data_IF_531439258798
#
_entry.id   IF_531439258798
#
_cell.length_a   1.000
_cell.length_b   1.000
_cell.length_c   1.000
_cell.angle_alpha   90.00
_cell.angle_beta   90.00
_cell.angle_gamma   90.00
#
_symmetry.space_group_name_H-M   'P 1'
#
loop_
_entity.id
_entity.type
_entity.pdbx_description
1 polymer ?
#
# COMPACT_ATOMS: atom_id res chain seq x y z
N UNK A 1 -7.84 16.10 9.13
CA UNK A 1 -8.63 17.02 8.64
C UNK A 1 -9.34 17.94 9.21
N UNK A 2 -9.78 17.13 10.97
CA UNK A 2 -10.65 18.16 11.80
C UNK A 2 -9.78 19.55 11.56
N UNK A 3 -8.57 20.35 11.04
CA UNK A 3 -8.43 21.81 10.66
C UNK A 3 -7.11 22.03 11.64
N UNK A 4 -7.52 21.42 13.05
CA UNK A 4 -6.47 21.82 14.35
C UNK A 4 -5.02 22.32 13.38
N UNK A 5 -4.32 22.02 13.13
CA UNK A 5 -3.20 21.88 12.16
C UNK A 5 -2.87 22.39 10.75
N UNK A 6 -2.41 22.98 9.57
CA UNK A 6 -1.91 23.30 8.44
C UNK A 6 -1.38 22.12 8.01
N UNK A 7 -1.43 21.84 6.45
CA UNK A 7 -0.83 21.17 5.70
C UNK A 7 0.92 20.93 5.50
N UNK A 8 1.20 22.19 5.92
CA UNK A 8 2.88 22.67 6.29
C UNK A 8 3.48 21.99 7.86
N UNK A 9 2.05 22.21 8.51
CA UNK A 9 2.22 21.65 10.29
C UNK A 9 2.63 20.18 9.93
N UNK A 10 1.97 19.23 9.41
CA UNK A 10 1.71 18.33 9.45
C UNK A 10 3.22 17.67 8.35
N UNK A 11 3.03 18.29 7.58
CA UNK A 11 3.98 17.57 6.38
C UNK A 11 5.54 17.53 7.39
N UNK A 12 5.59 18.59 8.16
CA UNK A 12 6.73 18.96 8.90
C UNK A 12 7.06 17.84 9.88
N UNK A 13 5.74 17.67 10.86
CA UNK A 13 5.68 16.61 11.79
C UNK A 13 6.24 15.27 11.39
N UNK A 14 5.67 14.89 10.08
CA UNK A 14 5.77 13.30 9.71
C UNK A 14 7.31 13.71 9.21
N UNK A 15 7.90 14.67 8.66
CA UNK A 15 9.33 14.23 8.52
C UNK A 15 10.51 14.69 9.69
N UNK A 16 9.49 15.27 10.45
CA UNK A 16 10.53 14.86 11.82
C UNK A 16 10.52 13.30 12.43
N UNK A 17 9.58 13.05 12.60
CA UNK A 17 9.21 11.61 12.68
C UNK A 17 9.85 10.74 12.38
N UNK A 18 9.99 10.90 11.11
CA UNK A 18 10.59 10.01 9.59
C UNK A 18 12.30 10.31 10.25
N UNK A 19 12.72 11.27 10.52
CA UNK A 19 14.29 11.74 10.63
C UNK A 19 14.44 10.84 11.86
N UNK A 20 13.51 10.45 13.28
CA UNK A 20 13.73 10.31 14.64
C UNK A 20 13.78 8.63 14.08
N UNK A 21 13.06 8.11 12.92
CA UNK A 21 12.69 6.90 12.64
C UNK A 21 14.25 6.30 12.13
N UNK A 22 14.87 6.98 11.25
CA UNK A 22 16.05 6.26 10.88
C UNK A 22 16.84 6.33 11.60
N UNK A 23 17.52 7.19 12.39
CA UNK A 23 18.51 7.31 12.93
C UNK A 23 18.47 6.38 14.11
N UNK A 24 17.18 5.91 14.74
CA UNK A 24 16.98 4.96 15.33
C UNK A 24 17.56 3.59 14.92
N UNK A 25 16.79 3.44 13.21
CA UNK A 25 17.18 2.19 12.92
C UNK A 25 18.54 2.02 12.92
N UNK A 26 19.10 3.30 12.31
CA UNK A 26 20.50 3.03 12.11
C UNK A 26 21.86 2.63 13.19
N UNK A 27 21.37 3.92 14.60
CA UNK A 27 21.97 3.14 16.05
C UNK A 27 21.88 1.41 15.92
N UNK A 28 20.70 0.63 15.86
CA UNK A 28 20.46 -0.53 16.00
C UNK A 28 21.13 -1.38 15.08
N UNK A 29 21.86 -0.86 13.92
CA UNK A 29 22.44 -1.48 13.08
C UNK A 29 21.57 -2.29 12.13
N UNK A 30 20.69 -1.70 11.47
CA UNK A 30 19.20 -2.25 10.28
C UNK A 30 20.40 -2.01 8.90
N UNK A 31 20.19 -3.03 7.88
CA UNK A 31 20.84 -2.75 6.98
C UNK A 31 20.11 -2.18 5.47
N UNK A 32 18.92 -2.51 5.71
CA UNK A 32 17.78 -1.83 5.38
C UNK A 32 16.91 -0.97 5.73
N UNK A 33 16.70 0.36 5.57
CA UNK A 33 15.81 0.77 6.67
C UNK A 33 13.90 1.10 6.24
N UNK A 34 13.59 1.37 6.54
CA UNK A 34 11.94 1.86 6.22
C UNK A 34 11.61 3.58 7.36
N UNK A 35 10.55 4.12 6.49
CA UNK A 35 10.59 5.24 6.56
C UNK A 35 9.57 5.76 7.81
N UNK A 36 8.98 4.58 8.39
CA UNK A 36 8.04 4.22 9.22
C UNK A 36 6.61 4.54 9.44
N UNK A 37 6.34 5.15 8.08
CA UNK A 37 4.78 4.85 7.65
C UNK A 37 4.06 6.08 8.79
N UNK A 38 4.45 7.36 8.84
CA UNK A 38 3.69 8.10 9.81
C UNK A 38 2.50 9.19 9.54
N UNK A 39 2.54 8.79 7.96
CA UNK A 39 1.60 9.52 7.31
C UNK A 39 0.17 8.26 6.95
N UNK A 40 0.44 7.58 7.42
CA UNK A 40 -0.46 6.03 7.08
C UNK A 40 -1.24 5.95 8.58
N UNK A 41 -2.49 5.73 8.76
CA UNK A 41 -2.95 5.00 9.68
C UNK A 41 -3.86 3.80 9.43
N UNK A 42 -3.93 3.24 8.40
CA UNK A 42 -4.14 1.74 7.78
C UNK A 42 -3.27 1.31 6.48
N UNK A 43 -3.37 0.28 6.52
CA UNK A 43 -2.63 -0.22 5.25
C UNK A 43 -3.76 0.01 3.87
N UNK A 44 -4.57 0.01 4.10
CA UNK A 44 -5.82 0.24 3.02
C UNK A 44 -6.27 0.99 3.05
N UNK A 45 -6.85 1.42 3.82
CA UNK A 45 -7.49 3.46 3.98
C UNK A 45 -6.57 4.33 2.95
N UNK A 46 -5.49 3.96 3.72
CA UNK A 46 -3.95 5.21 3.48
C UNK A 46 -4.09 5.09 1.47
N UNK A 47 -3.77 3.97 0.81
CA UNK A 47 -3.63 3.65 -0.61
C UNK A 47 -5.32 3.81 -0.86
N UNK A 48 -6.13 3.60 -0.57
CA UNK A 48 -7.58 4.03 -0.96
C UNK A 48 -8.17 5.23 -0.98
N UNK A 49 -7.72 6.42 -0.28
CA UNK A 49 -7.81 7.78 -0.16
C UNK A 49 -7.00 8.21 -1.14
N UNK A 50 -5.95 7.70 -1.46
CA UNK A 50 -4.26 8.12 -2.77
C UNK A 50 -5.35 7.49 -4.36
N UNK A 51 -6.55 6.67 -4.39
CA UNK A 51 -6.65 6.26 -5.25
C UNK A 51 -8.24 6.76 -5.67
N UNK A 52 -8.62 7.05 -7.33
CA UNK A 52 -9.79 6.93 -7.67
C UNK A 52 -10.57 6.09 -7.61
N UNK A 53 -12.33 5.77 -7.24
CA UNK A 53 -13.01 4.68 -7.65
C UNK A 53 -12.99 4.34 -6.21
N UNK A 54 -12.91 4.82 -5.35
CA UNK A 54 -12.68 4.75 -3.71
C UNK A 54 -13.65 5.59 -3.09
N UNK A 55 -14.59 5.05 -2.14
CA UNK A 55 -15.27 6.38 -0.50
C UNK A 55 -14.94 5.60 0.03
N UNK A 56 -14.98 6.48 1.30
CA UNK A 56 -15.00 6.43 2.36
C UNK A 56 -16.30 6.79 3.23
N UNK A 57 -16.72 5.89 4.66
CA UNK A 57 -18.14 6.24 5.33
C UNK A 57 -17.16 7.23 6.56
N UNK A 58 -17.88 8.05 6.78
CA UNK A 58 -17.41 9.05 8.37
C UNK A 58 -17.55 8.47 9.35
N UNK A 59 -17.83 6.91 9.53
CA UNK A 59 -18.56 6.52 10.97
C UNK A 59 -18.57 5.05 10.94
N UNK A 60 -18.55 3.72 9.92
CA UNK A 60 -18.81 2.78 9.51
C UNK A 60 -17.83 2.03 10.09
N UNK A 61 -17.08 1.92 11.21
CA UNK A 61 -16.08 1.79 11.91
C UNK A 61 -16.43 0.08 12.23
N UNK A 62 -15.22 -0.54 11.31
CA UNK A 62 -15.48 -1.74 11.34
C UNK A 62 -14.21 -2.60 12.46
N UNK A 63 -14.28 -3.89 13.41
CA UNK A 63 -13.82 -4.50 14.10
C UNK A 63 -12.61 -4.90 13.67
N UNK A 64 -11.44 -4.64 13.84
CA UNK A 64 -10.30 -5.45 13.61
C UNK A 64 -9.79 -6.73 14.26
N UNK A 65 -8.45 -6.49 14.84
CA UNK A 65 -7.74 -7.01 15.51
C UNK A 65 -7.90 -6.65 16.62
N UNK A 66 -7.73 -7.54 18.19
CA UNK A 66 -8.00 -6.87 19.52
C UNK A 66 -9.20 -5.36 19.38
N UNK A 67 -8.82 -4.88 20.32
CA UNK A 67 -9.40 -3.21 20.13
C UNK A 67 -9.44 -2.28 19.06
N UNK A 68 -8.68 -2.83 17.91
CA UNK A 68 -8.48 -1.98 16.29
C UNK A 68 -10.03 -1.75 15.94
N UNK A 69 -10.35 -0.96 15.55
CA UNK A 69 -11.15 -0.38 14.29
C UNK A 69 -10.69 -0.09 13.23
N UNK A 70 -11.00 -0.79 12.29
CA UNK A 70 -11.01 -0.02 10.82
C UNK A 70 -12.26 0.69 9.83
N UNK A 71 -11.79 1.66 8.76
CA UNK A 71 -12.83 1.95 7.84
C UNK A 71 -12.80 1.27 6.53
N UNK A 72 -13.23 0.22 6.22
CA UNK A 72 -13.00 -0.63 4.94
C UNK A 72 -13.54 0.57 3.95
N UNK A 73 -12.98 1.10 3.08
CA UNK A 73 -13.07 1.36 1.88
C UNK A 73 -13.99 0.79 0.86
N UNK A 74 -14.70 1.14 0.25
CA UNK A 74 -15.87 0.99 -0.80
C UNK A 74 -15.31 1.29 -2.15
N UNK A 75 -15.22 0.26 -2.72
CA UNK A 75 -14.78 0.55 -4.48
C UNK A 75 -16.14 0.77 -5.24
N UNK A 76 -16.41 2.18 -5.55
CA UNK A 76 -17.79 2.31 -5.99
C UNK A 76 -17.61 2.66 -7.90
N UNK A 77 -16.18 3.06 -8.36
CA UNK A 77 -16.42 3.31 -9.89
C UNK A 77 -14.30 2.49 -10.02
N UNK A 78 -14.22 2.94 -11.50
CA UNK A 78 -12.73 2.31 -11.86
C UNK A 78 -11.82 2.87 -10.90
N UNK A 79 -10.92 2.30 -10.90
CA UNK A 79 -9.96 2.55 -10.30
C UNK A 79 -8.52 2.66 -10.85
N UNK A 80 -7.90 4.04 -10.74
CA UNK A 80 -6.95 4.90 -11.11
C UNK A 80 -6.23 5.47 -10.00
N UNK A 81 -4.69 6.19 -10.40
CA UNK A 81 -4.03 6.44 -9.81
C UNK A 81 -3.52 7.78 -10.97
N UNK A 82 -3.69 8.80 -9.88
CA UNK A 82 -3.24 10.56 -10.70
C UNK A 82 -1.99 10.48 -10.43
N UNK A 83 -1.65 10.82 -8.94
CA UNK A 83 -0.22 11.09 -8.07
C UNK A 83 0.38 10.13 -7.44
N UNK A 84 1.81 9.90 -7.10
CA UNK A 84 2.34 9.15 -6.43
C UNK A 84 1.82 9.15 -5.12
N UNK A 85 2.08 8.20 -4.52
CA UNK A 85 1.36 8.31 -3.19
C UNK A 85 2.22 8.24 -1.97
N UNK A 86 3.55 7.53 -2.73
CA UNK A 86 4.35 7.08 -1.47
C UNK A 86 5.77 7.38 -1.74
N UNK A 87 6.59 8.02 -2.47
CA UNK A 87 7.50 8.28 -3.16
C UNK A 87 8.11 9.49 -2.55
N UNK A 88 7.44 10.80 -2.46
CA UNK A 88 7.88 11.82 -1.89
C UNK A 88 8.32 11.31 0.17
N UNK A 89 8.15 10.34 0.55
CA UNK A 89 8.14 10.22 2.14
C UNK A 89 9.33 9.20 1.67
N UNK A 90 9.49 8.02 0.75
CA UNK A 90 10.41 7.12 0.72
C UNK A 90 11.55 7.84 0.03
N UNK A 91 11.62 8.85 -0.38
CA UNK A 91 12.71 9.96 -1.21
C UNK A 91 13.44 10.94 0.12
N UNK A 92 12.39 11.32 0.44
CA UNK A 92 12.86 12.10 1.73
C UNK A 92 13.41 11.01 2.39
N UNK A 93 13.09 10.09 3.04
CA UNK A 93 13.67 8.92 4.20
C UNK A 93 14.94 8.92 3.74
N UNK A 94 15.09 8.52 2.27
CA UNK A 94 16.27 7.87 1.43
C UNK A 94 17.44 8.86 1.49
N UNK A 95 17.09 10.32 1.50
CA UNK A 95 17.74 11.52 1.71
C UNK A 95 18.67 11.70 3.31
N UNK A 96 18.45 11.04 4.10
CA UNK A 96 18.70 10.86 5.28
C UNK A 96 19.77 9.38 5.64
N UNK A 97 20.09 9.21 4.83
CA UNK A 97 20.88 7.79 5.58
C UNK A 97 21.40 7.72 3.70
N UNK A 98 22.57 6.60 4.06
CA UNK A 98 23.51 6.01 2.65
C UNK A 98 22.66 4.52 2.81
N UNK A 99 22.56 4.29 3.64
CA UNK A 99 21.48 2.89 3.70
C UNK A 99 20.37 3.13 3.05
N UNK A 100 20.39 1.40 1.87
CA UNK A 100 18.83 1.36 1.14
C UNK A 100 17.89 1.23 2.14
N UNK A 101 16.64 2.57 1.65
CA UNK A 101 15.62 2.42 1.92
C UNK A 101 14.34 1.48 1.41
N UNK A 102 13.63 0.84 2.13
CA UNK A 102 12.69 0.47 1.48
C UNK A 102 11.19 0.74 1.28
N UNK A 103 10.65 0.37 0.10
CA UNK A 103 9.27 1.45 -0.42
C UNK A 103 8.41 -0.02 0.10
N UNK A 104 7.30 0.61 1.02
CA UNK A 104 6.58 0.04 1.74
C UNK A 104 4.62 0.47 0.82
N UNK A 105 4.47 -0.78 0.66
CA UNK A 105 2.99 -0.57 -0.09
C UNK A 105 2.39 -1.86 -0.20
N UNK A 106 0.44 -1.87 -0.09
CA UNK A 106 -0.35 -2.60 -0.20
C UNK A 106 -0.43 -3.58 -0.99
N UNK A 107 -0.86 -4.39 -1.48
CA UNK A 107 -0.62 -5.24 -2.60
C UNK A 107 -2.17 -5.19 -2.81
N UNK A 108 -2.43 -5.41 -4.48
CA UNK A 108 -3.61 -5.50 -4.64
C UNK A 108 -4.61 -6.41 -4.57
N UNK A 109 -4.36 -7.92 -4.41
CA UNK A 109 -5.25 -8.67 -3.22
C UNK A 109 -5.88 -8.34 -1.84
N UNK A 110 -5.28 -7.79 -1.52
CA UNK A 110 -5.30 -7.17 -0.01
C UNK A 110 -6.06 -6.06 0.25
N UNK A 111 -5.68 -4.93 -0.60
CA UNK A 111 -6.86 -3.82 -0.68
C UNK A 111 -7.97 -3.95 -1.49
N UNK A 112 -8.16 -5.02 -2.22
CA UNK A 112 -9.58 -5.69 -2.59
C UNK A 112 -10.31 -6.23 -1.24
N UNK A 113 -9.66 -7.26 -0.95
CA UNK A 113 -10.38 -8.41 0.09
C UNK A 113 -10.53 -7.52 1.43
N UNK A 114 -9.39 -6.26 1.67
CA UNK A 114 -10.23 -5.62 2.63
C UNK A 114 -10.81 -4.27 2.56
N UNK A 115 -11.59 -4.50 1.02
CA UNK A 115 -12.58 -3.30 0.84
C UNK A 115 -14.03 -3.72 0.58
N UNK A 116 -14.95 -3.17 0.06
CA UNK A 116 -16.36 -3.82 0.19
C UNK A 116 -16.01 -3.55 -1.25
N UNK A 117 -15.95 -4.05 -2.12
CA UNK A 117 -16.12 -4.43 -3.91
C UNK A 117 -17.00 -3.81 -4.13
N UNK A 118 -17.38 -3.25 -5.38
CA UNK A 118 -18.36 -3.05 -6.40
C UNK A 118 -18.65 -4.55 -7.17
N UNK A 119 -20.52 -4.47 -7.35
CA UNK A 119 -20.82 -5.95 -7.94
C UNK A 119 -21.19 -6.12 -9.47
N UNK A 120 -20.64 -4.81 -9.99
CA UNK A 120 -21.14 -5.08 -11.64
C UNK A 120 -19.71 -5.17 -12.64
N UNK A 121 -18.92 -5.94 -11.99
CA UNK A 121 -17.33 -6.05 -12.23
C UNK A 121 -17.16 -7.24 -11.58
N UNK A 122 -16.02 -8.12 -12.33
CA UNK A 122 -15.39 -9.52 -11.29
C UNK A 122 -14.45 -9.13 -10.69
N UNK A 123 -14.48 -9.62 -9.53
CA UNK A 123 -13.03 -9.14 -8.65
C UNK A 123 -11.87 -9.53 -9.30
N UNK A 124 -11.80 -10.12 -10.19
CA UNK A 124 -10.29 -10.18 -10.89
C UNK A 124 -10.17 -8.83 -11.71
N UNK A 125 -11.42 -8.37 -12.58
CA UNK A 125 -11.19 -7.04 -13.26
C UNK A 125 -10.75 -5.81 -12.34
N UNK A 126 -11.59 -6.25 -11.07
CA UNK A 126 -11.07 -5.03 -9.87
C UNK A 126 -9.70 -4.76 -9.63
N UNK A 127 -9.28 -6.29 -9.18
CA UNK A 127 -7.92 -6.69 -8.35
C UNK A 127 -6.91 -6.16 -9.61
N UNK A 128 -7.29 -6.18 -10.64
CA UNK A 128 -6.23 -5.97 -12.22
C UNK A 128 -6.08 -4.60 -11.73
N UNK A 129 -7.33 -3.48 -11.86
CA UNK A 129 -7.02 -2.32 -11.79
C UNK A 129 -6.00 -1.83 -10.79
N UNK A 130 -6.44 -2.09 -9.75
CA UNK A 130 -5.51 -1.98 -8.60
C UNK A 130 -3.93 -2.51 -8.29
N UNK A 131 -3.97 -3.26 -9.35
CA UNK A 131 -2.44 -4.16 -9.46
C UNK A 131 -1.89 -2.67 -10.69
N UNK A 132 -2.54 -2.47 -11.57
CA UNK A 132 -2.03 -1.66 -12.93
C UNK A 132 -2.05 -0.01 -11.68
N UNK A 133 -2.44 0.43 -10.82
CA UNK A 133 -2.33 1.58 -9.84
C UNK A 133 -1.35 1.42 -8.95
N UNK A 134 -1.14 0.23 -8.24
CA UNK A 134 0.51 -0.18 -7.47
C UNK A 134 1.44 -0.47 -8.47
N UNK A 135 1.71 -0.67 -9.60
CA UNK A 135 2.34 -1.06 -9.99
C UNK A 135 3.24 0.19 -10.78
N UNK A 136 2.37 1.04 -11.10
CA UNK A 136 2.73 2.59 -11.34
C UNK A 136 3.32 3.33 -10.41
N UNK A 137 3.12 3.10 -8.77
CA UNK A 137 3.68 3.35 -7.66
C UNK A 137 5.07 2.61 -7.84
N UNK A 138 5.03 1.72 -8.00
CA UNK A 138 5.99 0.77 -7.86
C UNK A 138 7.55 1.25 -8.60
N UNK A 139 7.01 1.64 -10.56
CA UNK A 139 7.51 2.14 -11.06
C UNK A 139 8.47 3.46 -10.69
N UNK A 140 7.62 4.39 -10.13
CA UNK A 140 8.03 5.65 -9.56
C UNK A 140 8.60 5.54 -8.36
N UNK A 141 8.61 5.37 -7.89
CA UNK A 141 9.71 4.51 -6.75
C UNK A 141 11.19 4.29 -7.53
N UNK A 142 10.92 3.06 -7.78
CA UNK A 142 12.44 2.56 -8.78
C UNK A 142 13.17 3.51 -9.63
N UNK A 143 12.06 4.74 -9.94
CA UNK A 143 12.78 5.52 -10.89
C UNK A 143 13.55 6.64 -10.13
N UNK A 144 12.95 6.94 -8.68
CA UNK A 144 13.38 8.10 -7.92
C UNK A 144 14.46 7.41 -6.70
N UNK A 145 15.00 6.00 -7.65
CA UNK A 145 16.28 5.44 -6.72
C UNK A 145 15.92 4.62 -5.51
N UNK A 146 14.88 4.15 -5.55
CA UNK A 146 14.38 2.96 -3.96
C UNK A 146 14.42 1.57 -5.02
N UNK A 147 15.82 0.81 -4.13
CA UNK A 147 15.51 -0.62 -5.00
C UNK A 147 15.24 -1.65 -4.20
N UNK A 148 14.73 -1.87 -2.73
CA UNK A 148 14.28 -2.48 -2.31
C UNK A 148 12.82 -2.22 -2.10
N UNK A 149 11.56 -3.00 -2.47
CA UNK A 149 10.56 -2.23 -2.12
C UNK A 149 9.65 -3.41 -1.95
N UNK A 150 8.55 -3.48 -0.63
CA UNK A 150 8.00 -4.33 -0.30
C UNK A 150 6.57 -4.35 -0.90
N UNK A 151 5.99 -5.62 -1.08
CA UNK A 151 4.21 -5.64 -1.76
C UNK A 151 3.47 -6.23 -0.57
N UNK A 152 2.63 -5.87 0.48
CA UNK A 152 2.15 -6.93 1.40
C UNK A 152 0.89 -7.75 1.07
N UNK A 153 1.38 -8.57 0.66
CA UNK A 153 -0.27 -9.47 0.06
C UNK A 153 -1.23 -10.05 1.92
N UNK A 154 -1.30 -9.09 2.56
CA UNK A 154 -1.88 -10.26 4.34
C UNK A 154 -3.19 -10.59 3.81
N UNK A 155 -4.15 -10.39 3.32
CA UNK A 155 -5.16 -11.20 2.55
C UNK A 155 -5.09 -12.24 1.81
N UNK A 156 -3.93 -12.37 1.17
CA UNK A 156 -4.08 -13.28 -0.05
C UNK A 156 -4.26 -15.02 0.54
N UNK A 157 -3.92 -15.14 1.42
CA UNK A 157 -4.32 -16.80 2.57
C UNK A 157 -5.78 -16.17 2.82
N UNK A 158 -6.07 -15.44 3.14
CA UNK A 158 -7.04 -15.33 4.17
C UNK A 158 -8.45 -15.17 3.49
N UNK A 159 -8.59 -15.20 2.14
CA UNK A 159 -9.72 -15.56 1.10
C UNK A 159 -9.74 -16.61 0.69
N UNK A 160 -9.02 -17.64 0.56
CA UNK A 160 -8.68 -18.28 0.34
C UNK A 160 -10.04 -19.64 0.18
N UNK A 161 -11.02 -19.98 -0.75
CA UNK A 161 -11.82 -21.12 -0.89
C UNK A 161 -11.73 -22.15 0.31
N UNK A 162 -12.79 -22.55 0.77
CA UNK A 162 -12.45 -23.58 2.18
C UNK A 162 -11.95 -24.91 1.44
N UNK A 163 -12.39 -25.05 0.14
CA UNK A 163 -12.17 -26.41 -0.37
C UNK A 163 -11.03 -25.89 -0.94
N UNK A 164 -9.89 -26.52 -0.28
CA UNK A 164 -8.56 -27.02 -1.45
C UNK A 164 -8.58 -27.04 -2.98
N UNK A 165 -9.12 -28.16 -3.66
CA UNK A 165 -9.77 -28.29 -5.10
C UNK A 165 -10.30 -26.95 -5.58
N UNK A 166 -10.52 -25.94 -4.58
CA UNK A 166 -11.21 -24.50 -5.60
C UNK A 166 -10.14 -23.51 -5.62
N UNK A 167 -9.12 -23.60 -4.70
CA UNK A 167 -8.17 -22.65 -4.46
C UNK A 167 -7.28 -22.06 -5.86
N UNK A 168 -7.14 -22.73 -6.81
CA UNK A 168 -6.59 -22.69 -8.22
C UNK A 168 -7.61 -21.93 -9.26
N UNK A 169 -8.96 -22.48 -9.55
CA UNK A 169 -9.51 -22.22 -10.04
C UNK A 169 -10.51 -20.71 -9.67
N UNK A 170 -10.94 -21.01 -8.79
CA UNK A 170 -11.50 -20.09 -8.10
C UNK A 170 -10.92 -18.41 -7.77
N UNK A 171 -9.40 -18.85 -7.27
CA UNK A 171 -9.24 -17.91 -6.53
C UNK A 171 -7.86 -17.18 -7.05
N UNK A 172 -6.75 -18.18 -6.49
CA UNK A 172 -5.18 -18.20 -7.21
C UNK A 172 -5.03 -17.72 -8.40
N UNK A 173 -5.40 -18.45 -9.62
CA UNK A 173 -5.67 -18.29 -11.13
C UNK A 173 -5.86 -16.55 -11.53
N UNK A 174 -6.41 -15.57 -10.45
CA UNK A 174 -6.58 -14.38 -10.33
C UNK A 174 -5.55 -13.48 -10.20
N UNK A 175 -5.96 -14.24 -8.33
CA UNK A 175 -5.10 -13.07 -7.26
C UNK A 175 -3.15 -13.03 -7.93
N UNK A 176 -2.80 -14.88 -7.92
CA UNK A 176 -1.32 -14.77 -8.36
C UNK A 176 -1.03 -13.28 -9.57
N UNK A 177 -1.71 -13.79 -10.88
CA UNK A 177 -1.17 -12.69 -11.49
C UNK A 177 -1.61 -10.83 -11.31
N UNK A 178 -2.63 -10.83 -10.07
CA UNK A 178 -2.69 -9.54 -10.07
C UNK A 178 -1.49 -9.05 -9.06
N UNK A 179 -0.98 -10.03 -8.44
CA UNK A 179 0.32 -9.79 -7.35
C UNK A 179 1.26 -8.99 -8.59
N UNK A 180 1.86 -10.66 -9.63
CA UNK A 180 2.76 -10.74 -10.07
C UNK A 180 2.98 -9.09 -11.30
N UNK A 181 1.35 -8.64 -11.66
CA UNK A 181 1.43 -7.83 -12.35
C UNK A 181 2.11 -6.18 -11.91
N UNK A 182 2.07 -6.13 -10.25
CA UNK A 182 2.47 -5.00 -10.15
C UNK A 182 3.86 -5.13 -10.14
N UNK A 183 5.03 -5.93 -10.26
CA UNK A 183 6.13 -6.05 -10.85
C UNK A 183 6.54 -6.30 -11.97
N UNK A 184 5.85 -6.40 -12.85
CA UNK A 184 5.79 -7.01 -14.47
C UNK A 184 7.01 -6.24 -14.99
N UNK A 185 7.16 -4.69 -14.78
CA UNK A 185 8.17 -4.01 -15.51
C UNK A 185 9.55 -3.54 -14.51
N UNK A 186 9.60 -4.36 -13.23
CA UNK A 186 10.63 -3.36 -12.59
C UNK A 186 11.97 -4.36 -13.16
N UNK A 187 13.12 -3.51 -12.72
CA UNK A 187 14.70 -4.08 -13.23
C UNK A 187 14.80 -4.87 -12.52
N UNK A 188 15.90 -5.26 -12.66
CA UNK A 188 16.52 -6.80 -12.37
C UNK A 188 17.55 -6.12 -11.34
N UNK A 189 18.05 -4.77 -11.06
CA UNK A 189 18.70 -4.47 -9.62
C UNK A 189 18.02 -3.92 -8.73
N UNK A 190 16.25 -4.28 -8.85
CA UNK A 190 15.00 -3.61 -7.99
C UNK A 190 14.73 -5.33 -7.41
N UNK A 191 15.11 -4.93 -5.92
CA UNK A 191 14.33 -6.09 -5.31
C UNK A 191 12.78 -6.00 -5.20
N UNK A 192 12.22 -6.76 -4.91
CA UNK A 192 10.42 -7.10 -4.31
C UNK A 192 10.06 -7.97 -3.41
#
# INVERSE_FOLDING_TARGET
KAGEISKEQYVQFNRNKIAECIKLQEDIGLDVLVHGEYERNDMVEYFGECLNGFLFTEKAWVQSYGTRCVKPPIIWGDISRETSMTVEWSVYAQSLTDRPMKGMLTGPVTILNWSFPREDISLKECAYQIAFAIRDEVLDLEANGIRVIQVDEAALREKLPLRKSEWEKAYLSWAIPAFRLVHSRVKAETQI
#
